data_IF_729933443084
#
_entry.id   IF_729933443084
#
_cell.length_a   1.000
_cell.length_b   1.000
_cell.length_c   1.000
_cell.angle_alpha   90.00
_cell.angle_beta   90.00
_cell.angle_gamma   90.00
#
_symmetry.space_group_name_H-M   'P 1'
#
loop_
_entity.id
_entity.type
_entity.pdbx_description
1 polymer ?
#
# COMPACT_ATOMS: atom_id res chain seq x y z
N UNK A 1 -4.41 4.85 20.14
CA UNK A 1 -5.01 4.88 21.38
C UNK A 1 -3.78 4.00 21.99
N UNK A 2 -3.50 4.55 23.31
CA UNK A 2 -2.65 4.13 24.30
C UNK A 2 -3.42 2.79 24.16
N UNK A 3 -2.13 1.69 24.45
CA UNK A 3 -2.27 0.48 24.97
C UNK A 3 -2.84 0.06 26.49
N UNK A 4 -3.79 -0.27 26.67
CA UNK A 4 -4.13 -0.36 27.69
C UNK A 4 -3.88 -1.69 28.76
N UNK A 5 -3.31 -1.87 29.85
CA UNK A 5 -3.35 -2.70 30.64
C UNK A 5 -4.52 -3.74 31.00
N UNK A 6 -4.96 -4.87 31.01
CA UNK A 6 -6.20 -5.00 31.65
C UNK A 6 -5.57 -5.89 32.52
N UNK A 7 -4.82 -6.27 32.88
CA UNK A 7 -4.06 -7.33 33.91
C UNK A 7 -4.43 -8.79 33.65
N UNK A 8 -4.54 -9.97 34.48
CA UNK A 8 -4.26 -11.20 33.71
C UNK A 8 -5.64 -11.82 34.45
N UNK A 9 -5.87 -12.79 33.78
CA UNK A 9 -6.92 -13.56 33.64
C UNK A 9 -6.45 -15.29 34.25
N UNK A 10 -7.39 -15.89 34.75
CA UNK A 10 -6.87 -17.60 35.36
C UNK A 10 -7.50 -18.20 34.49
N UNK A 11 -7.39 -19.12 33.77
CA UNK A 11 -7.61 -19.78 32.74
C UNK A 11 -8.69 -20.76 33.67
N UNK A 12 -9.68 -21.80 33.41
CA UNK A 12 -10.47 -22.78 34.37
C UNK A 12 -10.89 -23.39 33.20
N UNK A 13 -11.02 -24.79 33.85
CA UNK A 13 -11.00 -25.70 33.05
C UNK A 13 -12.23 -26.72 33.45
N UNK A 14 -13.35 -27.05 32.08
CA UNK A 14 -14.74 -27.40 32.38
C UNK A 14 -14.50 -29.05 32.25
N UNK A 15 -15.36 -29.86 33.00
CA UNK A 15 -15.66 -31.10 33.06
C UNK A 15 -15.48 -31.85 31.51
N UNK A 16 -15.38 -31.11 30.50
CA UNK A 16 -15.36 -31.81 29.16
C UNK A 16 -13.80 -31.48 28.64
N UNK A 17 -12.95 -31.16 29.35
CA UNK A 17 -11.78 -30.61 28.80
C UNK A 17 -11.69 -28.89 27.82
N UNK A 18 -12.46 -28.17 28.16
CA UNK A 18 -12.62 -26.90 27.54
C UNK A 18 -12.32 -26.15 28.19
N UNK A 19 -11.29 -25.09 27.83
CA UNK A 19 -10.51 -24.04 28.76
C UNK A 19 -11.45 -22.97 28.87
N UNK A 20 -11.72 -22.35 30.07
CA UNK A 20 -12.77 -20.67 29.42
C UNK A 20 -11.86 -19.26 30.46
N UNK A 21 -11.59 -18.41 29.45
CA UNK A 21 -10.95 -17.50 30.26
C UNK A 21 -12.39 -16.19 30.15
N UNK A 22 -12.51 -15.42 31.55
CA UNK A 22 -13.08 -14.47 31.71
C UNK A 22 -12.74 -13.24 30.80
N UNK A 23 -13.79 -12.54 29.85
CA UNK A 23 -13.01 -10.77 29.16
C UNK A 23 -13.42 -10.01 30.36
N UNK A 24 -12.18 -8.97 30.01
CA UNK A 24 -12.58 -8.23 30.75
C UNK A 24 -13.82 -7.37 30.39
N UNK A 25 -14.59 -6.65 31.54
CA UNK A 25 -15.84 -5.72 31.76
C UNK A 25 -15.85 -5.08 30.37
N UNK A 26 -14.87 -4.11 31.00
CA UNK A 26 -14.65 -2.77 30.39
C UNK A 26 -14.59 -2.62 28.60
N UNK A 27 -13.75 -3.83 28.32
CA UNK A 27 -13.68 -4.18 27.26
C UNK A 27 -15.39 -4.96 26.31
N UNK A 28 -15.61 -5.76 26.98
CA UNK A 28 -16.84 -6.07 26.44
C UNK A 28 -18.04 -5.07 26.43
N UNK A 29 -17.76 -4.03 26.98
CA UNK A 29 -18.91 -3.00 27.24
C UNK A 29 -18.48 -2.08 26.00
N UNK A 30 -17.07 -1.99 25.92
CA UNK A 30 -16.76 -0.58 24.60
C UNK A 30 -17.14 -1.06 23.61
N UNK A 31 -17.04 -2.38 23.42
CA UNK A 31 -17.15 -3.20 21.94
C UNK A 31 -18.91 -3.56 21.77
N UNK A 32 -19.65 -3.82 22.86
CA UNK A 32 -21.11 -3.92 22.58
C UNK A 32 -21.29 -5.14 22.70
N UNK A 33 -20.53 -6.16 23.06
CA UNK A 33 -20.34 -6.94 23.13
C UNK A 33 -21.82 -8.00 24.49
N UNK A 34 -22.97 -8.96 23.73
CA UNK A 34 -23.89 -9.38 24.69
C UNK A 34 -23.73 -10.90 24.54
N UNK A 35 -24.70 -11.50 25.28
CA UNK A 35 -24.61 -12.89 25.40
C UNK A 35 -25.00 -13.18 24.35
N UNK A 36 -24.43 -14.36 23.85
CA UNK A 36 -24.77 -15.21 22.06
C UNK A 36 -23.91 -14.24 21.57
N UNK A 37 -23.15 -13.54 21.86
CA UNK A 37 -22.36 -12.83 20.55
C UNK A 37 -20.94 -13.85 20.14
N UNK A 38 -20.90 -13.99 19.12
CA UNK A 38 -19.74 -14.49 18.25
C UNK A 38 -18.53 -13.93 18.12
N UNK A 39 -17.47 -14.81 18.60
CA UNK A 39 -16.13 -13.97 18.72
C UNK A 39 -15.31 -14.83 17.65
N UNK A 40 -14.64 -14.57 16.73
CA UNK A 40 -13.40 -15.35 15.81
C UNK A 40 -12.04 -15.12 17.04
N UNK A 41 -11.31 -16.53 17.12
CA UNK A 41 -10.20 -16.70 17.35
C UNK A 41 -8.80 -16.89 16.40
N UNK A 42 -7.92 -16.42 16.00
CA UNK A 42 -6.71 -16.27 15.39
C UNK A 42 -5.57 -16.70 16.52
N UNK A 43 -4.68 -17.82 16.01
CA UNK A 43 -3.69 -17.71 16.55
C UNK A 43 -2.55 -17.24 15.74
N UNK A 44 -1.55 -16.29 16.42
CA UNK A 44 -0.55 -15.76 15.70
C UNK A 44 0.59 -16.57 15.78
N UNK A 45 1.80 -16.31 14.94
CA UNK A 45 2.89 -16.73 15.12
C UNK A 45 3.52 -16.87 15.76
N UNK A 46 3.59 -15.94 16.82
CA UNK A 46 4.09 -15.82 18.18
C UNK A 46 3.07 -16.89 19.44
N UNK A 47 2.20 -17.45 19.00
CA UNK A 47 1.55 -18.22 20.13
C UNK A 47 0.68 -17.42 20.62
N UNK A 48 0.50 -15.98 20.38
CA UNK A 48 -0.61 -15.21 20.85
C UNK A 48 -1.87 -15.51 19.94
N UNK A 49 -3.03 -15.26 21.18
CA UNK A 49 -4.75 -15.57 20.45
C UNK A 49 -5.09 -14.44 20.73
N UNK A 50 -5.32 -13.69 19.05
CA UNK A 50 -6.46 -12.65 18.65
C UNK A 50 -7.62 -13.25 18.92
N UNK A 51 -8.77 -11.93 19.52
CA UNK A 51 -9.66 -12.31 19.60
C UNK A 51 -10.65 -10.96 19.06
N UNK A 52 -11.55 -11.68 17.99
CA UNK A 52 -12.06 -9.95 17.11
C UNK A 52 -13.67 -10.76 17.12
N UNK A 53 -14.35 -9.63 17.35
CA UNK A 53 -16.22 -9.91 17.63
C UNK A 53 -16.29 -10.36 16.06
N UNK A 54 -17.50 -11.17 15.79
CA UNK A 54 -17.65 -11.25 14.30
C UNK A 54 -18.20 -9.88 13.89
N UNK A 55 -18.95 -9.17 14.76
CA UNK A 55 -19.65 -7.59 13.98
C UNK A 55 -18.07 -6.75 14.07
N UNK A 56 -17.44 -7.09 14.13
CA UNK A 56 -15.97 -5.92 14.24
C UNK A 56 -15.72 -6.80 12.78
N UNK A 57 -14.97 -7.95 12.62
CA UNK A 57 -14.71 -8.87 11.30
C UNK A 57 -15.79 -8.42 10.33
N UNK A 58 -16.83 -8.70 10.04
CA UNK A 58 -18.32 -8.35 9.60
C UNK A 58 -17.97 -7.09 9.18
N UNK A 59 -18.10 -5.84 9.67
CA UNK A 59 -17.57 -4.25 9.60
C UNK A 59 -16.24 -4.33 8.55
N UNK A 60 -15.06 -4.87 9.07
CA UNK A 60 -13.47 -4.92 8.22
C UNK A 60 -13.75 -5.26 7.28
N UNK A 61 -14.33 -6.49 6.81
CA UNK A 61 -14.45 -6.72 5.45
C UNK A 61 -15.35 -6.35 4.93
N UNK A 62 -16.92 -5.63 4.88
CA UNK A 62 -17.85 -5.22 4.27
C UNK A 62 -17.30 -3.40 3.95
N UNK A 63 -16.65 -2.30 5.24
CA UNK A 63 -16.80 -1.00 5.03
C UNK A 63 -15.31 -1.32 4.70
N UNK A 64 -14.59 -1.39 4.72
CA UNK A 64 -12.96 -1.53 3.82
C UNK A 64 -12.41 -2.11 2.45
N UNK A 65 -12.93 -3.08 2.53
CA UNK A 65 -13.04 -3.73 1.02
C UNK A 65 -13.68 -2.90 -0.32
N UNK A 66 -15.09 -2.43 0.35
CA UNK A 66 -16.07 -2.05 -0.60
C UNK A 66 -16.25 -0.85 -0.99
N UNK A 67 -15.25 0.27 0.25
CA UNK A 67 -14.89 1.42 0.01
C UNK A 67 -13.57 2.21 -0.88
N UNK A 68 -13.86 2.52 -2.22
CA UNK A 68 -12.70 3.02 -2.59
C UNK A 68 -11.93 4.40 -1.96
N UNK A 69 -10.87 4.43 -1.50
CA UNK A 69 -9.91 5.47 -0.88
C UNK A 69 -10.02 6.77 -2.11
N UNK A 70 -10.63 7.79 -1.84
CA UNK A 70 -10.55 8.68 -3.17
C UNK A 70 -10.21 9.67 -2.24
N UNK A 71 -9.14 10.83 -2.82
CA UNK A 71 -8.42 11.72 -2.67
C UNK A 71 -8.65 13.19 -3.16
N UNK A 72 -8.73 14.10 -3.07
CA UNK A 72 -8.77 15.65 -3.64
C UNK A 72 -7.49 16.35 -3.19
N UNK A 73 -6.87 16.89 -4.46
CA UNK A 73 -5.82 17.65 -4.60
C UNK A 73 -6.47 19.12 -5.14
N UNK A 74 -6.10 20.11 -4.66
CA UNK A 74 -5.96 21.42 -5.12
C UNK A 74 -4.72 22.03 -5.70
N UNK A 75 -4.43 22.24 -7.01
CA UNK A 75 -3.10 22.82 -7.47
C UNK A 75 -3.49 24.48 -7.72
N UNK A 76 -2.67 24.66 -7.47
CA UNK A 76 -2.33 26.32 -8.28
C UNK A 76 -1.55 26.21 -9.13
N UNK A 77 -1.11 26.14 -10.61
CA UNK A 77 -0.65 26.11 -11.76
C UNK A 77 0.91 27.28 -11.64
N UNK A 78 0.34 28.20 -10.56
CA UNK A 78 1.58 29.39 -10.55
C UNK A 78 2.63 28.28 -8.99
N UNK A 79 2.31 27.45 -8.60
CA UNK A 79 3.11 26.93 -7.59
C UNK A 79 3.91 25.89 -8.50
N UNK A 80 5.25 25.52 -7.73
CA UNK A 80 5.86 24.71 -8.28
C UNK A 80 5.57 23.25 -8.49
N UNK A 81 5.16 22.24 -9.69
CA UNK A 81 4.77 21.42 -10.05
C UNK A 81 5.31 20.15 -9.92
N UNK A 82 6.28 20.44 -9.32
CA UNK A 82 7.35 19.10 -8.64
C UNK A 82 6.06 18.91 -7.48
N UNK A 83 5.92 19.79 -6.70
CA UNK A 83 4.56 19.92 -5.07
C UNK A 83 3.75 19.19 -5.53
N UNK A 84 3.04 19.65 -6.49
CA UNK A 84 1.97 18.63 -6.76
C UNK A 84 2.05 17.02 -7.17
N UNK A 85 2.94 16.48 -7.95
CA UNK A 85 3.52 15.30 -8.47
C UNK A 85 4.12 15.11 -7.34
N UNK A 86 4.70 15.37 -6.22
CA UNK A 86 5.08 14.78 -4.90
C UNK A 86 4.24 14.49 -3.81
N UNK A 87 2.97 15.20 -4.07
CA UNK A 87 1.90 14.82 -3.20
C UNK A 87 0.60 13.79 -3.60
N UNK A 88 0.25 13.66 -5.38
CA UNK A 88 0.31 12.73 -6.35
C UNK A 88 0.85 11.19 -5.99
N UNK A 89 2.27 11.50 -5.43
CA UNK A 89 2.87 9.84 -5.72
C UNK A 89 2.93 9.89 -4.18
N UNK A 90 2.35 10.72 -3.37
CA UNK A 90 2.76 10.01 -1.83
C UNK A 90 0.97 9.39 -1.70
N UNK A 91 0.52 10.27 -2.09
CA UNK A 91 -1.22 9.17 -2.42
C UNK A 91 -1.47 8.57 -2.94
N UNK A 92 -0.61 7.79 -4.19
CA UNK A 92 -0.45 6.43 -4.84
C UNK A 92 0.41 5.65 -3.81
N UNK A 93 1.19 5.99 -3.18
CA UNK A 93 2.42 5.35 -1.92
C UNK A 93 1.46 5.08 -0.49
N UNK A 94 0.28 5.63 0.15
CA UNK A 94 -0.35 5.40 1.01
C UNK A 94 -1.87 4.60 0.57
N UNK A 95 -2.06 4.21 -0.98
CA UNK A 95 -2.87 3.61 -1.19
C UNK A 95 -4.45 4.24 -1.63
N UNK A 96 -4.04 5.17 -2.13
CA UNK A 96 -5.41 5.73 -2.52
C UNK A 96 -5.54 5.06 -3.71
N UNK A 97 -7.05 5.07 -4.21
CA UNK A 97 -7.86 4.08 -5.53
C UNK A 97 -8.17 5.18 -6.52
N UNK A 98 -8.30 6.18 -5.96
CA UNK A 98 -8.98 7.45 -6.92
C UNK A 98 -8.22 9.08 -5.81
N UNK A 99 -7.84 9.40 -7.40
CA UNK A 99 -7.10 10.52 -6.75
C UNK A 99 -7.41 11.63 -7.90
N UNK A 100 -8.60 12.99 -7.33
CA UNK A 100 -8.56 13.79 -7.96
C UNK A 100 -8.16 15.30 -7.70
N UNK A 101 -7.59 15.62 -8.83
CA UNK A 101 -6.48 16.67 -9.03
C UNK A 101 -7.29 17.90 -10.22
N UNK A 102 -7.87 18.94 -9.06
CA UNK A 102 -8.52 20.23 -9.13
C UNK A 102 -7.28 21.47 -9.74
N UNK A 103 -7.43 22.13 -10.85
CA UNK A 103 -6.66 23.21 -11.14
C UNK A 103 -7.29 24.39 -10.49
N UNK A 104 -6.83 25.40 -10.36
CA UNK A 104 -7.55 26.49 -9.71
C UNK A 104 -7.56 27.59 -10.89
N UNK A 105 -6.32 27.33 -11.68
CA UNK A 105 -6.90 28.00 -13.52
C UNK A 105 -6.37 27.24 -14.60
N UNK A 106 -7.71 27.45 -15.43
CA UNK A 106 -7.28 26.89 -16.97
C UNK A 106 -6.41 26.99 -17.63
N UNK A 107 -6.03 28.42 -17.81
CA UNK A 107 -5.15 28.76 -18.76
C UNK A 107 -3.76 28.05 -18.68
N UNK A 108 -2.93 27.66 -17.21
CA UNK A 108 -1.59 26.74 -17.44
C UNK A 108 -2.28 25.61 -17.05
N UNK A 109 -3.22 24.83 -17.07
CA UNK A 109 -3.39 23.84 -16.30
C UNK A 109 -3.80 22.83 -17.44
N UNK A 110 -3.40 23.13 -19.09
CA UNK A 110 -3.24 22.27 -20.18
C UNK A 110 -1.94 21.45 -20.50
N UNK A 111 -0.53 22.64 -19.69
CA UNK A 111 0.41 22.04 -19.42
C UNK A 111 0.71 21.13 -18.29
N UNK A 112 0.08 21.49 -17.34
CA UNK A 112 0.65 21.25 -15.90
C UNK A 112 -0.51 19.70 -15.97
N UNK A 113 -1.62 19.20 -16.98
CA UNK A 113 -2.27 18.07 -16.89
C UNK A 113 -1.32 17.16 -17.66
N UNK A 114 -1.12 17.82 -18.95
CA UNK A 114 -0.17 16.62 -19.71
C UNK A 114 1.52 16.31 -18.97
N UNK A 115 2.12 16.79 -17.65
CA UNK A 115 2.81 16.63 -17.43
C UNK A 115 2.24 15.61 -16.05
N UNK A 116 1.44 16.15 -15.32
CA UNK A 116 0.53 15.11 -14.75
C UNK A 116 0.45 13.60 -15.17
N UNK A 117 -0.16 13.54 -16.13
CA UNK A 117 -0.09 12.15 -17.06
C UNK A 117 0.91 11.34 -17.67
N UNK A 118 1.66 12.26 -17.55
CA UNK A 118 3.21 11.63 -18.38
C UNK A 118 3.95 11.05 -17.07
N UNK A 119 3.68 11.93 -16.05
CA UNK A 119 3.87 11.45 -14.69
C UNK A 119 3.72 10.08 -13.68
N UNK A 120 1.67 10.30 -13.85
CA UNK A 120 1.46 9.16 -13.15
C UNK A 120 1.33 7.83 -14.35
N UNK A 121 2.18 7.94 -15.94
CA UNK A 121 2.23 6.55 -16.65
C UNK A 121 3.37 6.27 -16.24
N UNK A 122 4.32 7.19 -16.11
CA UNK A 122 5.77 6.56 -16.08
C UNK A 122 6.34 6.33 -14.60
N UNK A 123 5.44 6.64 -14.03
CA UNK A 123 5.61 6.48 -11.85
C UNK A 123 4.71 5.37 -11.72
N UNK A 124 3.67 5.23 -11.62
CA UNK A 124 2.39 4.57 -11.33
C UNK A 124 2.18 2.90 -11.84
N UNK A 125 2.23 2.15 -11.37
CA UNK A 125 1.77 0.02 -11.83
C UNK A 125 0.54 0.50 -11.85
N UNK A 126 -0.34 0.22 -12.97
CA UNK A 126 -1.87 0.11 -13.15
C UNK A 126 -2.75 1.11 -12.82
N UNK A 127 -1.89 2.13 -13.10
CA UNK A 127 -3.03 3.76 -13.02
C UNK A 127 -3.61 4.03 -14.50
N UNK A 128 -4.73 4.31 -14.97
CA UNK A 128 -5.34 5.32 -15.59
C UNK A 128 -5.96 6.46 -15.41
N UNK A 129 -5.60 7.48 -16.50
CA UNK A 129 -6.90 8.62 -16.50
C UNK A 129 -8.51 8.41 -16.73
N UNK A 130 -9.03 8.30 -15.86
CA UNK A 130 -10.88 7.91 -15.57
C UNK A 130 -11.74 8.84 -16.30
N UNK A 131 -11.12 10.32 -15.97
CA UNK A 131 -11.97 11.47 -16.22
C UNK A 131 -11.14 12.73 -16.20
N UNK A 132 -11.26 13.45 -16.89
CA UNK A 132 -10.69 14.81 -17.42
C UNK A 132 -11.61 15.55 -18.41
N UNK A 133 -11.83 17.03 -17.64
CA UNK A 133 -12.29 18.58 -17.18
C UNK A 133 -11.33 19.55 -17.75
N UNK A 134 -11.80 20.54 -17.99
CA UNK A 134 -10.41 21.92 -18.50
C UNK A 134 -9.83 22.10 -16.85
N UNK A 135 -10.87 21.92 -16.02
CA UNK A 135 -10.41 21.91 -14.68
C UNK A 135 -9.78 21.10 -13.45
N UNK A 136 -9.82 19.73 -14.16
CA UNK A 136 -10.00 18.48 -13.06
C UNK A 136 -9.15 17.29 -14.14
N UNK A 137 -8.58 16.22 -13.39
CA UNK A 137 -8.40 15.01 -13.84
C UNK A 137 -8.55 14.05 -12.71
N UNK A 138 -9.17 13.19 -13.38
CA UNK A 138 -9.28 11.81 -11.85
C UNK A 138 -8.26 10.80 -12.38
N UNK A 139 -7.51 10.42 -11.40
CA UNK A 139 -6.07 9.32 -11.88
C UNK A 139 -7.04 8.00 -10.70
N UNK A 140 -7.25 6.74 -11.72
CA UNK A 140 -7.89 5.70 -10.93
C UNK A 140 -6.28 4.48 -10.84
N UNK A 141 -6.83 3.62 -9.68
CA UNK A 141 -5.50 3.04 -9.83
C UNK A 141 -6.49 1.42 -9.59
N UNK A 142 -6.30 0.90 -10.55
CA UNK A 142 -6.81 0.07 -11.33
C UNK A 142 -6.38 -1.37 -11.16
N UNK A 143 -5.12 -1.64 -10.09
CA UNK A 143 -4.22 -2.63 -10.19
C UNK A 143 -4.53 -3.25 -9.05
N UNK A 144 -5.94 -4.50 -8.65
CA UNK A 144 -5.29 -5.15 -7.48
C UNK A 144 -4.79 -5.53 -6.62
N UNK A 145 -4.73 -5.58 -5.21
CA UNK A 145 -3.43 -6.38 -4.47
C UNK A 145 -2.94 -7.55 -4.71
N UNK A 146 -4.21 -8.33 -5.22
CA UNK A 146 -4.31 -10.22 -5.56
C UNK A 146 -3.53 -10.50 -6.85
N UNK A 147 -3.29 -9.65 -8.14
CA UNK A 147 -3.04 -9.90 -8.87
C UNK A 147 -1.55 -9.50 -9.17
N UNK A 148 -0.94 -9.12 -8.58
CA UNK A 148 0.77 -9.45 -8.39
C UNK A 148 1.51 -8.91 -7.29
N UNK A 149 1.95 -10.15 -6.94
CA UNK A 149 2.18 -10.46 -5.88
C UNK A 149 3.33 -9.68 -5.25
N UNK A 150 3.94 -9.05 -4.07
CA UNK A 150 4.73 -8.57 -3.66
C UNK A 150 6.33 -9.62 -3.89
N UNK A 151 6.14 -10.61 -3.95
CA UNK A 151 7.71 -11.43 -4.12
C UNK A 151 8.16 -11.60 -5.50
N UNK A 152 6.32 -11.51 -6.41
CA UNK A 152 7.16 -11.44 -8.18
C UNK A 152 7.10 -10.08 -8.38
N UNK A 153 6.58 -8.99 -7.86
CA UNK A 153 7.09 -7.29 -8.20
C UNK A 153 8.89 -7.53 -7.30
N UNK A 154 9.14 -7.63 -6.08
CA UNK A 154 10.42 -7.87 -5.70
C UNK A 154 11.38 -8.65 -6.59
N UNK A 155 11.42 -9.48 -7.17
CA UNK A 155 12.17 -10.77 -8.00
C UNK A 155 12.05 -9.71 -9.25
N UNK A 156 10.78 -9.38 -9.85
CA UNK A 156 11.35 -8.45 -11.22
C UNK A 156 11.67 -7.24 -10.98
N UNK A 157 11.89 -6.58 -10.23
CA UNK A 157 12.35 -5.44 -9.68
C UNK A 157 14.08 -5.59 -9.50
N UNK A 158 14.27 -6.88 -8.58
CA UNK A 158 16.18 -7.15 -8.75
C UNK A 158 16.82 -7.82 -10.06
N UNK A 159 15.61 -8.51 -10.75
CA UNK A 159 16.06 -8.68 -12.33
C UNK A 159 16.43 -7.58 -13.24
N UNK A 160 15.34 -6.34 -13.27
CA UNK A 160 15.73 -5.29 -14.32
C UNK A 160 16.89 -4.70 -13.62
N UNK A 161 16.88 -4.44 -12.24
CA UNK A 161 18.26 -3.44 -12.01
C UNK A 161 19.67 -4.02 -11.67
N UNK A 162 19.32 -5.62 -11.81
CA UNK A 162 20.95 -6.24 -12.64
C UNK A 162 20.99 -6.14 -13.78
N UNK A 163 20.21 -6.31 -14.87
CA UNK A 163 19.98 -6.24 -16.41
C UNK A 163 20.99 -4.55 -17.02
N UNK A 164 20.57 -4.08 -16.17
CA UNK A 164 20.27 -2.41 -16.02
C UNK A 164 21.79 -1.78 -15.59
N UNK A 165 22.45 -3.03 -14.54
CA UNK A 165 23.60 -2.41 -14.35
C UNK A 165 24.42 -2.94 -15.33
N UNK A 166 24.28 -4.09 -15.44
CA UNK A 166 25.33 -4.79 -16.97
C UNK A 166 25.35 -4.17 -17.79
N UNK A 167 23.96 -3.48 -18.59
CA UNK A 167 24.35 -2.59 -20.06
C UNK A 167 24.70 -1.11 -19.53
N UNK A 168 24.41 -0.34 -18.21
CA UNK A 168 25.55 0.32 -17.72
C UNK A 168 26.83 0.74 -17.98
N UNK A 169 27.03 -0.93 -17.31
CA UNK A 169 28.68 -1.03 -18.20
C UNK A 169 29.35 -1.47 -19.24
N UNK A 170 28.42 -2.19 -20.14
CA UNK A 170 28.68 -2.52 -21.47
C UNK A 170 28.94 -0.95 -22.15
N UNK A 171 28.12 0.06 -21.82
CA UNK A 171 27.95 1.24 -22.31
C UNK A 171 28.95 1.89 -21.83
N UNK A 172 29.11 2.30 -20.80
CA UNK A 172 30.64 2.55 -20.62
C UNK A 172 32.11 2.04 -21.16
N UNK A 173 32.05 0.74 -21.23
CA UNK A 173 33.08 0.15 -22.14
C UNK A 173 33.39 0.46 -23.77
N UNK A 174 31.96 0.17 -23.99
CA UNK A 174 31.84 0.40 -25.75
C UNK A 174 31.64 2.15 -25.87
N UNK A 175 31.85 2.80 -25.26
CA UNK A 175 31.21 4.30 -25.42
C UNK A 175 30.10 5.03 -25.96
N UNK A 176 29.24 4.05 -25.98
CA UNK A 176 28.00 4.01 -26.46
C UNK A 176 26.83 4.45 -25.83
N UNK A 177 26.58 5.93 -26.34
CA UNK A 177 25.34 6.62 -25.95
C UNK A 177 24.08 5.93 -26.56
N UNK A 178 23.83 5.64 -27.12
CA UNK A 178 22.68 4.65 -27.75
C UNK A 178 22.27 3.59 -26.30
N UNK A 179 23.01 3.38 -25.39
CA UNK A 179 22.14 2.30 -24.48
C UNK A 179 21.91 2.92 -23.32
N UNK A 180 22.55 4.30 -23.27
CA UNK A 180 21.75 5.38 -22.24
C UNK A 180 20.54 5.17 -21.94
N UNK A 181 19.51 5.52 -22.70
CA UNK A 181 18.74 5.61 -23.27
C UNK A 181 17.68 4.08 -21.99
N UNK A 182 18.16 3.02 -22.71
CA UNK A 182 18.03 2.01 -22.14
C UNK A 182 18.19 1.51 -20.84
N UNK A 183 19.16 1.90 -19.91
CA UNK A 183 19.41 1.62 -18.44
C UNK A 183 18.60 3.18 -18.14
N UNK A 184 18.46 4.53 -18.48
CA UNK A 184 17.03 5.23 -17.90
C UNK A 184 16.15 4.87 -17.78
N UNK A 185 15.72 3.84 -19.00
CA UNK A 185 14.53 3.48 -19.13
C UNK A 185 14.02 2.45 -17.76
N UNK A 186 14.89 1.14 -17.77
CA UNK A 186 15.54 0.44 -16.76
C UNK A 186 15.23 1.15 -15.22
N UNK A 187 15.89 1.98 -14.98
CA UNK A 187 15.65 2.66 -13.29
C UNK A 187 14.35 3.13 -13.12
N UNK A 188 13.46 3.60 -14.00
CA UNK A 188 12.21 4.57 -14.15
C UNK A 188 11.35 2.77 -14.00
N UNK A 189 11.98 2.02 -14.74
CA UNK A 189 10.98 0.77 -14.04
C UNK A 189 10.90 -0.11 -12.55
N UNK A 190 12.39 -0.05 -12.02
CA UNK A 190 12.83 0.21 -11.07
C UNK A 190 11.86 0.58 -9.63
N UNK A 191 12.36 1.86 -10.30
CA UNK A 191 11.50 2.98 -9.35
C UNK A 191 9.82 3.07 -9.30
N UNK A 192 9.82 2.52 -10.55
CA UNK A 192 8.37 1.99 -10.81
C UNK A 192 7.40 0.75 -9.55
N UNK A 193 8.26 0.15 -10.04
CA UNK A 193 7.95 -1.43 -9.42
C UNK A 193 8.19 -1.23 -7.50
N UNK A 194 9.25 -0.79 -7.41
CA UNK A 194 9.48 -0.02 -5.93
C UNK A 194 8.24 0.79 -5.12
N UNK A 195 8.05 1.93 -5.77
CA UNK A 195 6.79 2.60 -4.78
C UNK A 195 5.23 1.76 -5.37
N UNK A 196 5.26 0.90 -5.84
CA UNK A 196 4.12 -0.25 -6.35
C UNK A 196 4.45 -1.16 -4.86
N UNK A 197 5.30 -1.61 -4.69
CA UNK A 197 5.73 -2.65 -3.42
C UNK A 197 5.52 -1.70 -1.70
N UNK A 198 6.28 -0.64 -2.24
CA UNK A 198 5.91 0.25 -0.91
C UNK A 198 4.38 0.32 -0.87
N UNK A 199 3.13 0.53 -1.84
CA UNK A 199 2.21 0.69 -1.58
C UNK A 199 1.39 -0.81 -1.16
N UNK A 200 1.63 -1.81 -2.03
CA UNK A 200 1.32 -2.53 -1.28
C UNK A 200 1.87 -3.24 -0.05
N UNK A 201 3.14 -2.53 0.41
CA UNK A 201 3.51 -3.11 1.97
C UNK A 201 2.68 -2.27 2.76
N UNK A 202 1.73 -0.94 2.43
CA UNK A 202 1.72 0.24 3.59
C UNK A 202 -0.19 -0.44 3.59
N UNK A 203 -0.58 -1.27 2.66
CA UNK A 203 -2.01 -1.52 1.92
C UNK A 203 -2.44 -2.74 3.16
N UNK A 204 -1.18 -3.81 3.38
CA UNK A 204 -1.05 -4.82 4.23
C UNK A 204 -1.03 -4.55 5.67
N UNK A 205 -0.45 -3.54 5.99
CA UNK A 205 -0.20 -3.13 7.58
C UNK A 205 -0.92 -2.25 7.47
N UNK A 206 -2.00 -1.53 7.06
CA UNK A 206 -3.55 -1.06 7.54
C UNK A 206 -4.94 -2.05 7.65
N UNK A 207 -4.32 -2.82 7.51
CA UNK A 207 -5.77 -3.72 7.10
C UNK A 207 -5.29 -5.35 7.62
N UNK A 208 -3.69 -5.40 8.37
CA UNK A 208 -3.26 -6.66 8.82
C UNK A 208 -3.49 -7.94 8.08
N UNK A 209 -3.10 -7.47 6.67
CA UNK A 209 -3.60 -8.54 5.81
C UNK A 209 -1.82 -9.70 5.61
N UNK A 210 -1.18 -9.36 6.81
CA UNK A 210 0.37 -9.60 6.23
C UNK A 210 -0.08 -11.45 5.74
N UNK A 211 -0.32 -11.81 6.32
CA UNK A 211 -0.39 -13.69 6.04
C UNK A 211 -1.01 -13.63 4.28
N UNK A 212 -1.85 -13.17 4.00
CA UNK A 212 -2.75 -12.51 2.84
C UNK A 212 -1.63 -12.53 1.41
N UNK A 213 -0.94 -11.50 1.86
CA UNK A 213 0.34 -11.09 1.32
C UNK A 213 1.54 -12.17 1.18
N UNK A 214 1.12 -13.16 1.53
CA UNK A 214 2.39 -13.95 1.84
C UNK A 214 4.08 -14.33 3.21
N UNK A 215 3.09 -12.98 4.02
CA UNK A 215 4.27 -13.10 5.15
C UNK A 215 4.32 -13.56 6.32
N UNK A 216 5.06 -14.10 7.07
CA UNK A 216 4.74 -14.81 8.31
C UNK A 216 4.53 -13.96 9.28
N UNK A 217 5.32 -12.74 10.06
CA UNK A 217 5.07 -11.67 10.49
C UNK A 217 5.16 -10.19 10.17
N UNK A 218 4.32 -9.38 11.08
CA UNK A 218 4.98 -7.51 10.49
C UNK A 218 6.05 -7.36 10.19
N UNK A 219 7.17 -8.03 10.68
CA UNK A 219 7.78 -7.43 10.80
C UNK A 219 8.73 -7.75 9.65
N UNK A 220 8.19 -8.62 8.86
CA UNK A 220 8.80 -8.95 7.48
C UNK A 220 8.73 -7.74 6.58
N UNK A 221 7.42 -6.98 6.89
CA UNK A 221 6.85 -5.79 5.87
C UNK A 221 8.21 -4.49 5.61
N UNK A 222 8.65 -4.71 7.12
CA UNK A 222 10.20 -3.79 7.03
C UNK A 222 10.99 -4.44 6.30
N UNK A 223 11.59 -5.63 6.44
CA UNK A 223 12.68 -5.88 5.83
C UNK A 223 12.20 -6.23 4.35
N UNK A 224 10.81 -6.24 4.10
CA UNK A 224 10.88 -5.87 2.48
C UNK A 224 11.08 -4.59 2.02
N UNK A 225 10.36 -3.33 2.59
CA UNK A 225 10.83 -2.40 2.68
C UNK A 225 12.78 -1.80 2.42
N UNK A 226 13.14 -2.48 3.27
CA UNK A 226 14.63 -2.32 3.32
C UNK A 226 15.38 -2.78 2.38
N UNK A 227 14.86 -3.95 1.94
CA UNK A 227 15.20 -4.83 0.37
C UNK A 227 15.14 -3.56 -0.98
N UNK A 228 14.30 -3.26 -0.91
CA UNK A 228 13.50 -2.30 -2.10
C UNK A 228 14.08 -1.28 -1.95
N UNK A 229 14.22 -0.92 -0.83
CA UNK A 229 15.37 0.67 -0.85
C UNK A 229 16.56 0.40 -1.41
N UNK A 230 17.13 -0.54 -1.05
CA UNK A 230 18.80 -1.20 -1.66
C UNK A 230 18.44 -1.59 -2.76
N UNK A 231 17.29 -2.35 -3.06
CA UNK A 231 17.81 -2.03 -5.06
C UNK A 231 17.29 -1.02 -5.51
N UNK A 232 16.30 -0.34 -5.08
CA UNK A 232 16.23 1.27 -6.09
C UNK A 232 18.00 1.88 -6.01
N UNK A 233 18.65 2.17 -4.99
CA UNK A 233 19.93 2.91 -4.93
C UNK A 233 21.28 2.01 -5.63
#
# INVERSE_FOLDING_TARGET
MAEKDLGYRRVQCTGRGSYIISLPKEWVQDIGLKRGSEIAFTIQPDSTLTLIPRKLKEKEGRDDASKQKEYYINVDPKEAPESALRMVRALYAIGADIIRIHFKSSKDAAKFKTETKNFARDTFLGSEIIDETPEEITLQILIKHSEFSIEKAVRRMAIVALLANKEAIAALKDRSTAQFDSVINAHNDVNRLGLYIVRQLKYGIERNLYRELGFRTPKEFLLYRIAVNDIEN
#
